data_IF_328396267750
#
_entry.id   IF_328396267750
#
_cell.length_a   1.000
_cell.length_b   1.000
_cell.length_c   1.000
_cell.angle_alpha   90.00
_cell.angle_beta   90.00
_cell.angle_gamma   90.00
#
_symmetry.space_group_name_H-M   'P 1'
#
loop_
_entity.id
_entity.type
_entity.pdbx_description
1 polymer ?
#
# COMPACT_ATOMS: atom_id res chain seq x y z
N UNK A 1 17.42 -24.34 -36.26
CA UNK A 1 15.85 -24.42 -34.93
C UNK A 1 16.34 -22.73 -34.47
N UNK A 2 15.13 -21.93 -34.30
CA UNK A 2 15.34 -20.67 -33.68
C UNK A 2 14.46 -20.56 -32.56
N UNK A 3 14.87 -20.21 -31.45
CA UNK A 3 14.51 -19.69 -29.95
C UNK A 3 13.81 -18.62 -30.21
N UNK A 4 12.98 -18.84 -30.07
CA UNK A 4 10.99 -18.17 -29.89
C UNK A 4 10.57 -18.68 -28.10
N UNK A 5 11.05 -18.15 -27.10
CA UNK A 5 10.27 -18.69 -26.07
C UNK A 5 11.23 -17.98 -24.71
N UNK A 6 11.07 -16.51 -24.50
CA UNK A 6 11.39 -15.99 -23.46
C UNK A 6 11.16 -14.35 -23.30
N UNK A 7 9.73 -14.41 -23.79
CA UNK A 7 9.65 -13.04 -23.53
C UNK A 7 8.13 -12.32 -23.08
N UNK A 8 7.99 -13.39 -22.20
CA UNK A 8 6.04 -13.19 -21.39
C UNK A 8 5.73 -13.50 -20.34
N UNK A 9 6.40 -12.83 -19.50
CA UNK A 9 6.48 -12.99 -17.95
C UNK A 9 6.47 -12.18 -16.96
N UNK A 10 6.49 -10.75 -17.21
CA UNK A 10 6.50 -9.69 -16.61
C UNK A 10 5.27 -8.47 -16.87
N UNK A 11 4.36 -8.71 -18.10
CA UNK A 11 3.00 -7.69 -17.56
C UNK A 11 1.98 -8.52 -16.76
N UNK A 12 2.23 -8.99 -16.21
CA UNK A 12 0.81 -9.79 -15.43
C UNK A 12 0.94 -9.00 -13.95
N UNK A 13 1.11 -8.12 -13.16
CA UNK A 13 1.63 -7.54 -11.78
C UNK A 13 0.95 -6.37 -11.71
N UNK A 14 0.48 -5.18 -13.11
CA UNK A 14 0.31 -3.60 -12.97
C UNK A 14 -1.45 -3.61 -13.50
N UNK A 15 -2.12 -5.34 -12.93
CA UNK A 15 -3.59 -4.99 -13.41
C UNK A 15 -4.43 -4.94 -12.07
N UNK A 16 -3.59 -4.70 -11.03
CA UNK A 16 -4.50 -4.61 -9.73
C UNK A 16 -4.79 -2.94 -9.89
N UNK A 17 -4.96 -2.00 -10.10
CA UNK A 17 -4.77 -0.68 -10.04
C UNK A 17 -6.34 -0.34 -10.60
N UNK A 18 -7.40 -0.84 -11.08
CA UNK A 18 -8.25 -0.79 -11.80
C UNK A 18 -9.51 -0.49 -10.85
N UNK A 19 -9.50 -0.54 -9.53
CA UNK A 19 -10.60 -0.82 -8.79
C UNK A 19 -10.50 0.37 -7.71
N UNK A 20 -9.38 1.31 -7.91
CA UNK A 20 -8.94 2.13 -6.74
C UNK A 20 -9.73 3.14 -6.51
N UNK A 21 -9.92 3.64 -5.27
CA UNK A 21 -10.34 5.62 -4.78
C UNK A 21 -8.66 5.96 -4.74
N UNK A 22 -9.09 7.16 -6.06
CA UNK A 22 -7.71 8.08 -5.98
C UNK A 22 -8.77 9.45 -5.85
N UNK A 23 -7.87 10.57 -5.73
CA UNK A 23 -8.47 11.69 -6.01
C UNK A 23 -7.03 12.72 -6.08
N UNK A 24 -7.35 13.96 -6.78
CA UNK A 24 -6.40 14.54 -7.15
C UNK A 24 -5.91 15.88 -6.12
N UNK A 25 -6.77 15.61 -4.60
CA UNK A 25 -7.12 16.59 -3.51
C UNK A 25 -6.80 15.89 -2.66
N UNK A 26 -6.42 16.07 -1.50
CA UNK A 26 -6.76 14.94 -0.09
C UNK A 26 -7.72 15.06 0.43
N UNK A 27 -8.31 14.13 0.36
CA UNK A 27 -10.05 14.01 1.44
C UNK A 27 -9.60 13.78 3.13
N UNK A 28 -8.52 13.79 3.42
CA UNK A 28 -8.05 14.39 5.25
C UNK A 28 -7.08 15.33 5.12
N UNK A 29 -6.90 16.08 6.59
CA UNK A 29 -6.11 16.91 6.21
C UNK A 29 -5.83 16.76 7.64
N UNK A 30 -4.53 17.40 7.83
CA UNK A 30 -3.42 17.07 8.97
C UNK A 30 -4.15 17.23 10.52
N UNK A 31 -5.90 17.80 10.58
CA UNK A 31 -6.61 18.14 12.26
C UNK A 31 -7.39 16.56 12.13
N UNK A 32 -7.61 15.57 11.27
CA UNK A 32 -8.08 14.48 11.42
C UNK A 32 -6.80 13.84 11.72
N UNK A 33 -6.05 13.73 11.91
CA UNK A 33 -5.09 12.55 12.50
C UNK A 33 -5.01 11.89 13.80
N UNK A 34 -4.83 10.75 13.73
CA UNK A 34 -5.11 10.25 14.91
C UNK A 34 -3.86 10.40 15.66
N UNK A 35 -4.23 10.31 17.06
CA UNK A 35 -3.35 10.47 18.19
C UNK A 35 -2.55 8.87 18.44
N UNK A 36 -3.09 7.81 17.72
CA UNK A 36 -3.01 6.80 17.95
C UNK A 36 -1.60 6.88 16.54
N UNK A 37 -0.36 6.83 17.09
CA UNK A 37 0.40 6.71 15.62
C UNK A 37 1.16 5.26 15.77
N UNK A 38 1.72 5.05 14.32
CA UNK A 38 2.45 3.77 14.51
C UNK A 38 4.01 3.74 15.33
N UNK A 39 4.40 2.61 15.71
CA UNK A 39 5.87 2.59 16.37
C UNK A 39 6.77 2.88 15.01
N UNK A 40 7.57 4.01 14.97
CA UNK A 40 8.62 4.22 14.40
C UNK A 40 9.69 2.72 14.21
N UNK A 41 9.63 1.87 12.99
CA UNK A 41 10.38 1.05 12.94
C UNK A 41 10.66 0.36 11.46
N UNK A 42 11.31 -1.22 11.67
CA UNK A 42 11.06 -1.56 10.59
C UNK A 42 9.29 -2.38 10.49
N UNK A 43 9.28 -3.24 10.18
CA UNK A 43 7.54 -3.70 10.03
C UNK A 43 7.59 -4.54 9.04
N UNK A 44 6.57 -5.77 9.29
CA UNK A 44 6.84 -6.68 7.93
C UNK A 44 5.58 -6.16 7.51
N UNK A 45 5.57 -6.97 6.39
CA UNK A 45 4.02 -7.17 5.52
C UNK A 45 4.45 -8.47 5.81
N UNK A 46 2.95 -9.54 6.09
CA UNK A 46 3.33 -10.80 6.39
C UNK A 46 2.15 -11.33 5.28
N UNK A 47 2.55 -12.54 4.82
CA UNK A 47 1.27 -13.91 4.46
C UNK A 47 0.70 -13.87 5.90
N UNK A 48 -0.71 -15.19 5.82
CA UNK A 48 -0.72 -15.78 7.00
C UNK A 48 -0.25 -17.08 6.89
N UNK A 49 0.09 -17.32 8.48
CA UNK A 49 1.03 -18.68 8.76
C UNK A 49 2.45 -18.08 8.70
N UNK A 50 3.19 -17.25 7.70
CA UNK A 50 4.31 -16.66 7.62
C UNK A 50 5.12 -16.20 9.13
N UNK A 51 6.32 -17.46 9.32
CA UNK A 51 6.60 -17.21 10.90
C UNK A 51 7.73 -16.24 10.70
N UNK A 52 7.50 -15.38 11.08
CA UNK A 52 8.24 -13.81 11.43
C UNK A 52 8.58 -14.08 13.03
N UNK A 53 9.55 -14.00 13.12
CA UNK A 53 11.17 -13.32 14.23
C UNK A 53 9.88 -12.29 15.14
N UNK A 54 9.89 -12.66 16.43
CA UNK A 54 9.05 -11.81 17.18
C UNK A 54 9.54 -10.64 17.56
N UNK A 55 9.22 -9.71 17.64
CA UNK A 55 9.55 -8.30 18.05
C UNK A 55 10.69 -8.26 18.59
N UNK A 56 11.57 -7.39 18.12
CA UNK A 56 13.20 -7.58 19.05
C UNK A 56 14.12 -8.09 18.27
N UNK A 57 13.66 -9.70 18.04
CA UNK A 57 15.01 -10.23 16.95
C UNK A 57 15.45 -9.80 16.42
N UNK A 58 16.71 -10.21 15.67
CA UNK A 58 17.76 -9.78 14.55
C UNK A 58 17.30 -10.51 13.47
N UNK A 59 16.60 -9.85 11.97
CA UNK A 59 16.14 -11.02 11.33
C UNK A 59 17.17 -10.68 10.12
N UNK A 60 18.07 -11.49 9.86
CA UNK A 60 19.16 -11.29 9.25
C UNK A 60 18.57 -11.47 7.63
N UNK A 61 17.92 -12.34 7.36
CA UNK A 61 17.21 -12.99 6.42
C UNK A 61 15.59 -13.19 6.26
N UNK A 62 15.03 -12.13 5.63
CA UNK A 62 13.51 -12.36 5.72
C UNK A 62 13.03 -13.61 4.88
N UNK A 63 12.09 -14.25 5.27
CA UNK A 63 11.13 -15.38 4.62
C UNK A 63 10.54 -14.66 3.50
N UNK A 64 10.66 -15.57 2.31
CA UNK A 64 9.89 -15.35 1.47
C UNK A 64 7.98 -14.84 1.09
N UNK A 65 7.63 -15.27 1.99
CA UNK A 65 6.64 -15.12 3.08
C UNK A 65 6.34 -13.68 3.72
N UNK A 66 7.38 -12.84 3.55
CA UNK A 66 7.16 -11.59 4.13
C UNK A 66 7.72 -10.61 3.74
N UNK A 67 7.67 -9.34 3.53
CA UNK A 67 8.24 -8.40 3.19
C UNK A 67 8.44 -7.48 4.09
N UNK A 68 9.51 -6.31 4.18
CA UNK A 68 9.74 -5.61 5.29
C UNK A 68 9.58 -3.94 4.53
N UNK A 69 9.28 -3.44 5.37
CA UNK A 69 8.72 -1.91 5.04
C UNK A 69 9.28 -1.07 6.18
N UNK A 70 9.95 0.40 6.11
CA UNK A 70 10.24 1.18 6.89
C UNK A 70 9.16 2.11 7.05
N UNK A 71 8.67 1.98 8.18
CA UNK A 71 7.36 3.23 8.21
C UNK A 71 8.05 4.34 9.50
N UNK A 72 7.87 5.58 9.18
CA UNK A 72 8.37 6.52 10.28
C UNK A 72 7.09 7.79 10.58
N UNK A 73 7.00 7.95 11.35
CA UNK A 73 6.16 8.66 12.20
C UNK A 73 6.05 10.33 11.53
N UNK A 74 5.00 10.67 10.48
CA UNK A 74 5.70 11.99 10.00
C UNK A 74 6.03 11.83 8.60
N UNK A 75 6.08 10.93 7.99
CA UNK A 75 6.16 10.93 6.53
C UNK A 75 5.63 11.70 5.78
N UNK A 76 5.81 12.97 4.89
CA UNK A 76 5.50 13.50 4.13
C UNK A 76 4.60 13.34 3.31
N UNK A 77 3.51 13.76 3.19
CA UNK A 77 2.67 12.96 1.91
C UNK A 77 1.69 11.56 2.95
N UNK A 78 1.89 11.31 4.00
CA UNK A 78 0.76 10.31 5.02
C UNK A 78 -0.15 10.79 5.62
N UNK A 79 -1.18 10.51 6.01
CA UNK A 79 -2.06 11.18 6.74
C UNK A 79 -2.89 9.64 7.57
N UNK A 80 -2.86 9.67 8.69
CA UNK A 80 -3.88 8.53 9.19
C UNK A 80 -4.37 9.07 9.94
N UNK A 81 -5.96 9.45 9.24
CA UNK A 81 -7.05 9.46 9.72
C UNK A 81 -7.98 9.07 10.66
N UNK A 82 -8.18 9.70 11.75
CA UNK A 82 -9.01 8.99 13.05
C UNK A 82 -10.70 7.98 12.57
N UNK A 83 -11.54 6.90 12.74
CA UNK A 83 -12.13 6.26 12.31
C UNK A 83 -12.21 5.07 12.81
N UNK A 84 -13.26 3.91 12.25
CA UNK A 84 -13.40 2.81 12.30
C UNK A 84 -14.28 2.45 11.19
N UNK A 85 -13.24 1.82 10.39
CA UNK A 85 -11.82 1.40 10.21
C UNK A 85 -11.13 3.13 9.83
N UNK A 86 -9.76 3.27 10.27
CA UNK A 86 -9.00 4.13 10.21
C UNK A 86 -8.48 4.19 8.63
N UNK A 87 -8.20 5.63 8.40
CA UNK A 87 -8.28 5.89 7.13
C UNK A 87 -6.56 6.15 6.43
N UNK A 88 -6.26 5.48 5.97
CA UNK A 88 -4.34 5.70 5.29
C UNK A 88 -4.92 6.61 4.13
N UNK A 89 -4.50 7.76 4.09
CA UNK A 89 -4.23 8.26 3.19
C UNK A 89 -3.13 8.76 2.29
N UNK A 90 -2.33 8.16 1.44
CA UNK A 90 -1.14 7.90 0.96
C UNK A 90 -1.24 9.08 -0.44
N UNK A 91 0.06 10.07 -0.53
CA UNK A 91 0.11 10.94 -1.61
C UNK A 91 1.11 10.43 -2.57
N UNK A 92 0.68 10.51 -3.55
CA UNK A 92 1.53 9.42 -4.41
C UNK A 92 2.15 11.01 -5.30
N UNK A 93 3.12 11.62 -6.03
CA UNK A 93 4.04 12.29 -6.60
C UNK A 93 4.72 11.53 -7.94
N UNK A 94 3.88 12.40 -9.12
CA UNK A 94 4.25 12.20 -10.52
C UNK A 94 4.73 13.03 -11.04
N UNK A 95 5.68 13.17 -12.55
CA UNK A 95 6.09 14.46 -13.26
C UNK A 95 5.16 15.23 -13.52
N UNK A 96 3.68 14.74 -13.42
CA UNK A 96 2.17 15.25 -13.95
C UNK A 96 1.81 15.71 -12.79
N UNK A 97 1.98 15.27 -11.66
CA UNK A 97 1.59 16.51 -10.04
C UNK A 97 1.57 15.06 -9.01
N UNK A 98 0.02 15.71 -8.94
CA UNK A 98 0.43 14.53 -7.35
C UNK A 98 -1.30 14.20 -7.43
N UNK A 99 -1.28 12.72 -6.32
CA UNK A 99 -2.51 12.40 -6.24
C UNK A 99 -2.50 11.79 -5.20
N UNK A 100 -4.14 11.11 -4.54
CA UNK A 100 -4.20 10.42 -2.91
C UNK A 100 -4.74 9.44 -3.31
N UNK A 101 -4.18 8.32 -2.99
CA UNK A 101 -4.79 7.02 -2.81
C UNK A 101 -5.06 6.72 -1.23
N UNK A 102 -5.84 5.72 -1.18
CA UNK A 102 -6.70 5.71 0.20
C UNK A 102 -6.50 3.89 0.75
N UNK A 103 -5.78 3.57 1.95
CA UNK A 103 -6.32 2.29 2.22
C UNK A 103 -7.41 2.33 3.66
N UNK A 104 -7.86 1.39 4.10
CA UNK A 104 -8.48 1.21 5.27
C UNK A 104 -7.30 0.85 6.10
N UNK A 105 -7.50 1.00 7.41
CA UNK A 105 -6.35 0.10 8.62
C UNK A 105 -7.64 -0.37 9.68
N UNK A 106 -7.12 -1.62 10.25
CA UNK A 106 -7.72 -1.58 11.54
C UNK A 106 -6.42 -2.08 12.48
N UNK A 107 -5.80 -1.44 13.86
CA UNK A 107 -5.28 -1.70 14.61
C UNK A 107 -5.71 -3.35 15.58
N UNK A 108 -4.58 -3.89 15.01
CA UNK A 108 -4.80 -5.53 15.58
C UNK A 108 -4.29 -5.90 16.90
N UNK A 109 -3.40 -4.92 17.17
CA UNK A 109 -2.45 -5.13 18.48
C UNK A 109 -2.06 -3.23 18.77
N UNK A 110 -2.06 -3.10 20.22
CA UNK A 110 -1.48 -1.60 20.36
C UNK A 110 -0.21 -2.40 21.14
N UNK A 111 1.04 -1.52 21.81
CA UNK A 111 1.83 -1.80 22.65
C UNK A 111 1.32 -0.70 24.16
N UNK A 112 2.04 -1.15 24.99
CA UNK A 112 1.85 -0.69 26.20
C UNK A 112 1.62 0.92 26.55
N UNK A 113 1.87 1.57 25.23
CA UNK A 113 2.01 3.17 25.22
C UNK A 113 0.99 3.51 24.74
N UNK A 114 -0.13 2.30 23.82
CA UNK A 114 -1.04 2.88 22.82
C UNK A 114 -0.87 3.28 21.51
N UNK A 115 0.32 2.69 21.22
CA UNK A 115 1.17 2.57 19.96
C UNK A 115 0.61 1.44 18.94
N UNK A 116 0.24 1.65 17.72
CA UNK A 116 0.01 0.77 16.89
C UNK A 116 1.14 -0.22 16.59
N UNK A 117 1.17 -1.15 16.99
CA UNK A 117 2.71 -2.14 16.08
C UNK A 117 1.97 -3.74 16.01
N UNK A 118 1.16 -4.02 15.24
CA UNK A 118 0.43 -4.63 14.14
C UNK A 118 -0.74 -4.15 14.05
N UNK A 119 -1.19 -4.20 12.29
CA UNK A 119 -2.31 -3.94 11.76
C UNK A 119 -2.75 -4.90 10.36
N UNK A 120 -4.39 -4.72 10.27
CA UNK A 120 -4.74 -4.99 8.61
C UNK A 120 -4.52 -3.48 8.17
N UNK A 121 -4.25 -4.04 6.80
CA UNK A 121 -4.13 -2.94 6.07
C UNK A 121 -4.94 -3.52 4.64
N UNK A 122 -6.14 -2.79 3.71
CA UNK A 122 -6.90 -3.09 2.82
C UNK A 122 -6.60 -1.72 2.01
N UNK A 123 -6.64 -1.99 0.60
CA UNK A 123 -7.06 -0.75 -0.10
C UNK A 123 -8.55 -0.48 -0.64
N UNK A 124 -8.59 0.78 -0.45
CA UNK A 124 -10.29 1.53 -0.57
C UNK A 124 -10.70 1.23 -2.38
N UNK A 125 -11.29 0.57 -2.65
CA UNK A 125 -11.80 0.04 -3.74
C UNK A 125 -12.96 0.47 -4.08
N UNK A 126 -13.18 0.38 -5.59
CA UNK A 126 -14.91 2.02 -6.05
C UNK A 126 -15.80 1.32 -5.48
N UNK A 127 -15.95 0.10 -4.74
CA UNK A 127 -17.03 -0.96 -5.09
C UNK A 127 -16.79 -2.70 -5.28
N UNK A 128 -17.38 -3.47 -5.12
CA UNK A 128 -17.19 -5.05 -5.12
C UNK A 128 -17.03 -5.42 -6.57
N UNK A 129 -15.46 -5.90 -6.90
CA UNK A 129 -14.45 -6.41 -8.08
C UNK A 129 -15.28 -7.46 -8.84
N UNK A 130 -15.76 -7.60 -10.11
CA UNK A 130 -16.00 -8.11 -10.88
C UNK A 130 -14.69 -9.03 -11.39
N UNK A 131 -15.50 -10.68 -11.17
CA UNK A 131 -14.42 -11.76 -11.03
C UNK A 131 -15.00 -12.35 -12.14
N UNK A 132 -14.06 -12.45 -13.31
CA UNK A 132 -14.30 -13.51 -14.76
C UNK A 132 -14.26 -14.30 -14.27
N UNK A 133 -14.95 -15.26 -14.91
CA UNK A 133 -14.60 -16.74 -15.20
C UNK A 133 -13.56 -17.46 -14.87
N UNK A 134 -11.87 -16.79 -15.59
CA UNK A 134 -10.69 -17.05 -15.80
C UNK A 134 -10.22 -16.46 -14.55
N UNK A 135 -10.78 -16.15 -13.28
CA UNK A 135 -10.70 -15.85 -12.04
C UNK A 135 -9.98 -13.90 -11.79
N UNK A 136 -10.26 -13.07 -13.05
CA UNK A 136 -9.36 -11.99 -12.91
C UNK A 136 -10.67 -11.38 -12.46
N UNK A 137 -9.53 -10.45 -11.97
CA UNK A 137 -9.91 -8.79 -11.18
C UNK A 137 -10.37 -7.34 -11.85
N UNK A 138 -11.44 -7.32 -12.48
CA UNK A 138 -12.17 -5.94 -13.21
C UNK A 138 -12.79 -4.93 -12.39
N UNK A 139 -13.16 -3.65 -12.59
CA UNK A 139 -13.52 -2.82 -11.96
C UNK A 139 -14.61 -3.03 -12.00
N UNK A 140 -15.30 -2.40 -10.42
CA UNK A 140 -16.86 -2.18 -10.45
C UNK A 140 -17.48 -1.98 -11.64
N UNK A 141 -19.33 -2.47 -11.61
CA UNK A 141 -19.42 -1.80 -12.68
C UNK A 141 -20.26 -0.62 -11.61
N UNK A 142 -20.54 -0.57 -10.29
CA UNK A 142 -21.34 -0.41 -9.44
C UNK A 142 -20.98 0.26 -8.22
N UNK A 143 -20.21 1.52 -9.24
CA UNK A 143 -19.69 2.15 -7.92
C UNK A 143 -20.65 2.19 -6.50
N UNK A 144 -19.60 2.41 -5.05
CA UNK A 144 -20.26 2.85 -4.04
C UNK A 144 -20.86 4.33 -3.78
N UNK A 145 -22.16 4.68 -3.04
CA UNK A 145 -22.19 5.65 -2.59
C UNK A 145 -21.61 7.04 -2.64
N UNK A 146 -21.14 7.67 -3.41
CA UNK A 146 -20.00 9.37 -3.28
C UNK A 146 -19.08 8.50 -4.48
N UNK A 147 -19.31 7.73 -4.94
CA UNK A 147 -18.23 7.37 -5.39
C UNK A 147 -18.29 7.26 -7.35
N UNK A 148 -17.09 7.56 -8.28
CA UNK A 148 -17.70 7.81 -9.44
C UNK A 148 -16.82 7.04 -10.25
N UNK A 149 -16.91 5.94 -11.19
CA UNK A 149 -15.68 5.34 -11.98
C UNK A 149 -15.94 6.63 -13.70
N UNK A 150 -14.68 6.58 -13.75
CA UNK A 150 -13.96 7.65 -15.22
C UNK A 150 -14.25 6.73 -16.12
N UNK A 151 -14.88 6.37 -16.53
CA UNK A 151 -14.68 5.28 -18.37
C UNK A 151 -14.50 5.25 -19.15
N UNK A 152 -13.00 6.53 -19.25
CA UNK A 152 -12.47 6.93 -20.33
C UNK A 152 -10.91 6.41 -20.20
N UNK A 153 -10.40 6.37 -19.34
CA UNK A 153 -8.85 6.06 -19.26
C UNK A 153 -8.50 5.50 -17.46
N UNK A 154 -7.44 4.78 -17.58
CA UNK A 154 -7.37 4.12 -16.99
C UNK A 154 -8.23 3.56 -15.57
N UNK A 155 -9.46 3.33 -15.16
CA UNK A 155 -10.14 2.74 -14.12
C UNK A 155 -9.37 3.70 -12.84
N UNK A 156 -10.07 4.81 -12.76
CA UNK A 156 -9.59 5.96 -12.04
C UNK A 156 -10.78 5.74 -11.19
N UNK A 157 -11.22 5.75 -10.00
CA UNK A 157 -12.29 5.61 -8.96
C UNK A 157 -12.23 7.30 -8.49
N UNK A 158 -13.15 8.32 -8.17
CA UNK A 158 -12.95 9.32 -7.46
C UNK A 158 -13.83 9.23 -6.60
N UNK A 159 -13.79 9.71 -5.16
CA UNK A 159 -14.67 10.14 -4.30
C UNK A 159 -14.92 11.30 -3.77
N UNK A 160 -16.63 11.73 -3.98
CA UNK A 160 -16.88 13.18 -3.91
C UNK A 160 -16.44 13.73 -2.79
N UNK A 161 -15.79 13.02 -1.60
CA UNK A 161 -15.87 13.38 -0.14
C UNK A 161 -15.34 12.66 0.86
N UNK A 162 -15.05 12.81 1.65
CA UNK A 162 -14.31 12.43 2.67
C UNK A 162 -14.87 10.71 3.33
N UNK A 163 -16.70 11.31 3.47
CA UNK A 163 -17.38 10.42 3.93
C UNK A 163 -17.72 9.45 2.83
N UNK A 164 -17.32 9.69 1.81
CA UNK A 164 -17.66 8.43 0.81
C UNK A 164 -16.27 7.83 0.58
N UNK A 165 -14.98 7.98 1.16
CA UNK A 165 -13.89 7.20 1.19
C UNK A 165 -14.30 6.68 2.65
N UNK A 166 -14.46 6.76 3.66
CA UNK A 166 -14.91 6.08 4.59
C UNK A 166 -15.59 4.96 4.51
N UNK A 167 -16.87 4.90 3.99
CA UNK A 167 -17.69 4.31 3.74
C UNK A 167 -17.42 2.82 2.24
N UNK A 168 -16.23 3.55 1.46
CA UNK A 168 -15.72 2.86 0.63
C UNK A 168 -15.22 1.87 1.50
N UNK A 169 -13.74 2.03 2.09
CA UNK A 169 -12.77 1.69 3.03
C UNK A 169 -13.60 0.20 4.13
N UNK A 170 -14.96 0.26 4.70
CA UNK A 170 -15.76 -0.45 5.04
C UNK A 170 -15.95 -1.52 4.35
N UNK A 171 -16.23 -1.01 2.97
CA UNK A 171 -17.43 -2.22 2.28
C UNK A 171 -15.98 -2.93 1.58
N UNK A 172 -15.10 -2.33 1.47
CA UNK A 172 -13.76 -3.08 0.91
C UNK A 172 -12.92 -3.79 1.50
N UNK A 173 -13.28 -3.40 2.88
CA UNK A 173 -12.84 -5.14 3.81
C UNK A 173 -13.64 -6.07 3.46
N UNK A 174 -14.92 -6.49 2.36
CA UNK A 174 -15.35 -7.52 2.68
C UNK A 174 -15.22 -8.21 1.28
N UNK A 175 -14.15 -7.33 0.51
CA UNK A 175 -13.41 -7.87 -1.00
C UNK A 175 -12.23 -7.78 -1.13
N UNK A 176 -11.36 -7.09 -1.01
CA UNK A 176 -10.43 -6.76 -0.89
C UNK A 176 -9.13 -7.37 -0.23
N UNK A 177 -7.62 -7.59 -0.41
CA UNK A 177 -6.80 -8.12 -0.41
C UNK A 177 -6.20 -7.68 0.79
N UNK A 178 -6.58 -8.13 2.34
CA UNK A 178 -6.03 -7.48 3.28
C UNK A 178 -4.62 -8.36 3.87
N UNK A 179 -3.75 -7.34 3.87
CA UNK A 179 -2.43 -7.41 4.67
C UNK A 179 -2.14 -7.40 6.18
N UNK A 180 -1.51 -7.88 6.59
CA UNK A 180 -1.24 -7.93 8.15
C UNK A 180 0.20 -7.31 8.19
N UNK A 181 0.32 -6.59 9.04
CA UNK A 181 1.56 -5.49 8.92
C UNK A 181 1.69 -5.66 10.59
N UNK A 182 3.23 -6.16 11.25
CA UNK A 182 3.82 -6.61 12.13
C UNK A 182 4.90 -5.54 12.39
N UNK A 183 4.98 -5.09 13.62
CA UNK A 183 5.94 -4.35 13.81
C UNK A 183 7.34 -5.01 14.24
N UNK A 184 9.04 -5.06 13.92
CA UNK A 184 9.84 -6.31 14.24
C UNK A 184 10.76 -5.65 15.21
N UNK A 185 10.96 -4.22 15.37
CA UNK A 185 12.14 -3.58 15.55
C UNK A 185 12.74 -1.97 15.33
N UNK A 186 13.20 -1.22 16.13
CA UNK A 186 13.40 0.32 16.04
C UNK A 186 13.93 0.44 14.84
N UNK A 187 13.97 1.59 14.29
CA UNK A 187 15.34 2.02 13.12
C UNK A 187 16.33 2.45 13.39
N UNK A 188 17.14 2.98 14.73
CA UNK A 188 18.10 2.88 15.18
C UNK A 188 19.20 1.41 15.15
N UNK A 189 18.43 0.34 14.86
CA UNK A 189 19.04 -0.79 14.65
C UNK A 189 19.75 -1.23 13.37
N UNK A 190 19.08 -0.19 11.92
CA UNK A 190 19.27 -0.38 10.81
C UNK A 190 20.71 0.89 10.37
N UNK A 191 20.78 1.92 11.44
CA UNK A 191 21.63 3.05 11.43
C UNK A 191 23.24 3.05 11.21
N UNK A 192 23.49 1.38 12.27
CA UNK A 192 24.45 0.82 12.61
C UNK A 192 24.62 -0.34 11.19
N UNK A 193 24.45 -0.78 10.63
CA UNK A 193 24.09 -1.77 9.59
C UNK A 193 24.15 -1.32 7.95
N UNK A 194 25.21 -1.87 7.24
CA UNK A 194 25.22 -1.26 6.08
C UNK A 194 23.75 -1.40 5.24
N UNK A 195 23.27 -0.29 4.27
CA UNK A 195 22.11 -0.27 3.77
C UNK A 195 21.81 -1.72 3.47
N UNK A 196 20.76 -1.98 2.96
CA UNK A 196 19.94 -3.63 3.04
C UNK A 196 20.26 -3.22 1.37
N UNK A 197 20.86 -4.14 0.59
CA UNK A 197 21.06 -4.01 -0.65
C UNK A 197 19.61 -4.32 -1.81
N UNK A 198 18.56 -4.81 -1.61
CA UNK A 198 17.34 -4.37 -1.58
C UNK A 198 16.61 -2.97 -1.23
N UNK A 199 17.13 -2.57 -0.26
CA UNK A 199 16.44 -1.03 -0.07
C UNK A 199 16.71 -0.41 -0.92
N UNK A 200 17.72 -0.07 -2.04
CA UNK A 200 18.00 0.44 -3.07
C UNK A 200 17.24 0.30 -3.98
N UNK A 201 16.63 -1.08 -4.11
CA UNK A 201 15.70 -1.06 -5.37
C UNK A 201 14.47 -1.12 -5.10
N UNK A 202 14.13 -0.93 -4.16
CA UNK A 202 12.31 -1.16 -3.83
C UNK A 202 11.56 0.32 -3.61
N UNK A 203 12.86 1.37 -2.67
CA UNK A 203 12.30 2.60 -2.73
C UNK A 203 11.40 3.45 -3.49
N UNK A 204 11.33 3.31 -4.53
CA UNK A 204 10.47 3.98 -5.78
C UNK A 204 10.27 3.21 -7.62
N UNK A 205 10.62 1.67 -7.57
CA UNK A 205 10.18 1.57 -8.78
C UNK A 205 10.77 1.81 -9.75
N UNK A 206 12.02 2.87 -9.84
CA UNK A 206 12.36 3.48 -10.75
C UNK A 206 13.48 2.03 -11.53
N UNK A 207 13.12 1.78 -12.80
CA UNK A 207 14.15 0.86 -13.52
C UNK A 207 15.29 1.75 -12.85
N UNK A 208 16.55 0.59 -13.40
CA UNK A 208 17.87 1.50 -13.29
C UNK A 208 18.16 2.18 -14.34
N UNK A 209 17.98 3.13 -14.94
CA UNK A 209 18.52 4.42 -16.30
C UNK A 209 19.90 3.59 -16.45
N UNK A 210 19.51 2.98 -17.52
CA UNK A 210 20.32 2.38 -18.59
C UNK A 210 21.86 3.53 -18.63
N UNK A 211 22.56 3.24 -18.59
CA UNK A 211 23.74 4.57 -18.52
C UNK A 211 23.64 5.09 -20.47
N UNK A 212 23.92 6.06 -20.63
CA UNK A 212 23.88 6.19 -21.92
C UNK A 212 25.11 5.93 -22.22
N UNK A 213 24.59 5.32 -23.68
CA UNK A 213 25.50 4.20 -24.78
C UNK A 213 26.30 5.26 -25.06
N UNK A 214 28.03 5.16 -25.10
CA UNK A 214 29.03 5.84 -25.30
C UNK A 214 28.37 6.16 -27.18
N UNK A 215 28.42 7.48 -27.35
CA UNK A 215 28.61 7.74 -28.89
C UNK A 215 29.41 6.96 -29.73
N UNK A 216 29.43 6.46 -31.00
CA UNK A 216 30.35 6.16 -31.77
C UNK A 216 31.30 6.49 -32.60
#
# INVERSE_FOLDING_TARGET
>A
MRSLGLLALVASTVLAGCNLVITDRPMFDREAVAERAFKAGVWASVQADCPIPRAGETVQHWPTCASARILRPGIEGLVLARGDPMIYQLRMTTDEGSSYAYAGLRPTHLDKSGKIDAFELWPVECGPPVITPEGERRPTKTPGPGLTMNGEEPSSCRAEDASAVRRAAKDSRNWAPVKVFIWVRPRKLLDKSPPLAWEMDTAYGMKKAEPPSAPR
#
